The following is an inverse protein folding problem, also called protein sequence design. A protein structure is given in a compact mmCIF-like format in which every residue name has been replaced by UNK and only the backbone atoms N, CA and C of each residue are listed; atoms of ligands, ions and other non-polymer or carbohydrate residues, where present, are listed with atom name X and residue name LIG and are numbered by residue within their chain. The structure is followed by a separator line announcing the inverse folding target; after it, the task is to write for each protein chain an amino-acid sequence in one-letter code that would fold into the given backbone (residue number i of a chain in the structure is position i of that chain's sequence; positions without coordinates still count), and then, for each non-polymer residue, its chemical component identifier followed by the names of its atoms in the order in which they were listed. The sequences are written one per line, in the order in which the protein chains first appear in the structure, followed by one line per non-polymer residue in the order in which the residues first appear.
data_IF_473929482912
#
_entry.id   IF_473929482912
#
_cell.length_a   1.000
_cell.length_b   1.000
_cell.length_c   1.000
_cell.angle_alpha   90.00
_cell.angle_beta   90.00
_cell.angle_gamma   90.00
#
_symmetry.space_group_name_H-M   'P 1'
#
loop_
_entity.id
_entity.type
_entity.pdbx_description
1 polymer ?
2 non-polymer ?
3 non-polymer ?
4 non-polymer ?
5 water ?
#
# COMPACT_ATOMS: atom_id res chain seq x y z
N UNK A 1 -12.42 -21.43 -17.47
CA UNK A 1 -11.06 -21.20 -18.08
C UNK A 1 -10.80 -19.74 -18.41
N UNK A 2 -9.78 -19.51 -19.25
CA UNK A 2 -9.35 -18.16 -19.64
C UNK A 2 -10.49 -17.39 -20.31
N UNK A 3 -11.19 -18.03 -21.25
CA UNK A 3 -12.31 -17.39 -21.94
C UNK A 3 -13.42 -16.95 -20.97
N UNK A 4 -13.75 -17.82 -20.02
CA UNK A 4 -14.75 -17.46 -19.01
C UNK A 4 -14.31 -16.27 -18.17
N UNK A 5 -13.02 -16.23 -17.82
CA UNK A 5 -12.51 -15.13 -17.00
C UNK A 5 -12.65 -13.80 -17.73
N UNK A 6 -12.46 -13.83 -19.04
CA UNK A 6 -12.69 -12.62 -19.83
C UNK A 6 -14.15 -12.16 -19.67
N UNK A 7 -15.09 -13.10 -19.74
CA UNK A 7 -16.51 -12.78 -19.56
C UNK A 7 -16.81 -12.27 -18.16
N UNK A 8 -16.19 -12.90 -17.15
CA UNK A 8 -16.37 -12.50 -15.76
C UNK A 8 -15.93 -11.04 -15.58
N UNK A 9 -14.72 -10.76 -16.04
CA UNK A 9 -14.13 -9.43 -15.93
C UNK A 9 -14.97 -8.40 -16.70
N UNK A 10 -15.32 -8.71 -17.96
CA UNK A 10 -16.14 -7.81 -18.76
C UNK A 10 -17.50 -7.51 -18.13
N UNK A 11 -18.10 -8.52 -17.50
CA UNK A 11 -19.42 -8.38 -16.87
C UNK A 11 -19.47 -7.30 -15.80
N UNK A 12 -18.37 -7.13 -15.07
CA UNK A 12 -18.23 -6.11 -14.05
C UNK A 12 -16.92 -5.36 -14.24
N UNK A 13 -16.71 -4.84 -15.46
CA UNK A 13 -15.42 -4.26 -15.84
C UNK A 13 -14.91 -3.17 -14.90
N UNK A 14 -15.77 -2.20 -14.57
CA UNK A 14 -15.34 -1.09 -13.72
C UNK A 14 -14.82 -1.57 -12.36
N UNK A 15 -15.55 -2.49 -11.74
CA UNK A 15 -15.18 -3.00 -10.41
C UNK A 15 -13.87 -3.79 -10.43
N UNK A 16 -13.75 -4.76 -11.33
CA UNK A 16 -12.52 -5.53 -11.50
C UNK A 16 -11.34 -4.65 -11.90
N UNK A 17 -11.58 -3.72 -12.83
CA UNK A 17 -10.52 -2.84 -13.31
C UNK A 17 -9.96 -2.02 -12.14
N UNK A 18 -10.85 -1.39 -11.37
CA UNK A 18 -10.40 -0.60 -10.22
C UNK A 18 -9.72 -1.48 -9.16
N UNK A 19 -10.33 -2.62 -8.85
CA UNK A 19 -9.78 -3.46 -7.80
C UNK A 19 -8.40 -4.05 -8.16
N UNK A 20 -8.22 -4.52 -9.40
CA UNK A 20 -6.92 -5.04 -9.81
C UNK A 20 -5.86 -3.95 -9.94
N UNK A 21 -6.26 -2.79 -10.48
CA UNK A 21 -5.33 -1.67 -10.59
C UNK A 21 -4.83 -1.22 -9.22
N UNK A 22 -5.74 -1.11 -8.24
CA UNK A 22 -5.34 -0.77 -6.88
C UNK A 22 -4.46 -1.85 -6.27
N UNK A 23 -4.78 -3.11 -6.55
CA UNK A 23 -3.95 -4.23 -6.08
C UNK A 23 -2.52 -4.08 -6.60
N UNK A 24 -2.40 -3.69 -7.86
CA UNK A 24 -1.11 -3.42 -8.52
C UNK A 24 -0.36 -2.30 -7.82
N UNK A 25 -1.02 -1.17 -7.60
CA UNK A 25 -0.36 -0.03 -6.98
C UNK A 25 0.00 -0.27 -5.52
N UNK A 26 -0.80 -1.05 -4.80
CA UNK A 26 -0.51 -1.32 -3.40
C UNK A 26 0.60 -2.35 -3.19
N UNK A 27 0.76 -3.28 -4.14
CA UNK A 27 1.85 -4.25 -4.11
C UNK A 27 3.17 -3.63 -4.57
N UNK A 28 3.07 -2.75 -5.58
CA UNK A 28 4.22 -2.07 -6.15
C UNK A 28 4.03 -0.56 -6.07
N UNK A 29 4.13 0.01 -4.86
CA UNK A 29 3.78 1.43 -4.68
C UNK A 29 4.63 2.40 -5.50
N UNK A 30 5.83 2.00 -5.90
CA UNK A 30 6.68 2.86 -6.73
C UNK A 30 6.04 3.11 -8.10
N UNK A 31 5.16 2.21 -8.51
CA UNK A 31 4.49 2.34 -9.81
C UNK A 31 3.51 3.52 -9.87
N UNK A 32 3.07 4.00 -8.72
CA UNK A 32 2.15 5.15 -8.68
C UNK A 32 2.78 6.40 -9.30
N UNK A 33 4.12 6.44 -9.35
CA UNK A 33 4.82 7.59 -9.94
C UNK A 33 4.43 7.87 -11.39
N UNK A 34 4.02 6.84 -12.14
CA UNK A 34 3.55 6.99 -13.52
C UNK A 34 2.17 7.62 -13.64
N UNK A 35 1.48 7.72 -12.51
CA UNK A 35 0.12 8.24 -12.45
C UNK A 35 0.11 9.38 -11.45
N UNK A 36 0.71 10.50 -11.84
CA UNK A 36 0.94 11.64 -10.94
C UNK A 36 -0.34 12.15 -10.25
N UNK A 37 -1.46 12.05 -10.96
CA UNK A 37 -2.75 12.51 -10.43
C UNK A 37 -3.33 11.62 -9.32
N UNK A 38 -2.75 10.43 -9.14
CA UNK A 38 -3.23 9.49 -8.14
C UNK A 38 -2.43 9.52 -6.84
N UNK A 39 -1.32 10.25 -6.86
CA UNK A 39 -0.45 10.39 -5.69
C UNK A 39 -1.20 11.05 -4.53
N UNK A 40 -1.04 10.48 -3.34
CA UNK A 40 -1.59 11.06 -2.10
C UNK A 40 -3.09 10.97 -1.97
N UNK A 41 -3.69 10.00 -2.65
CA UNK A 41 -5.14 9.81 -2.60
C UNK A 41 -5.51 8.39 -2.17
N UNK A 42 -6.48 8.29 -1.27
CA UNK A 42 -6.97 6.98 -0.81
C UNK A 42 -7.75 6.33 -1.94
N UNK A 43 -8.03 5.04 -1.80
CA UNK A 43 -8.81 4.30 -2.80
C UNK A 43 -10.17 4.94 -3.07
N UNK A 44 -10.83 5.41 -2.00
CA UNK A 44 -12.14 6.05 -2.13
C UNK A 44 -12.05 7.42 -2.82
N UNK A 45 -10.99 8.18 -2.50
CA UNK A 45 -10.75 9.47 -3.16
C UNK A 45 -10.58 9.26 -4.66
N UNK A 46 -9.81 8.23 -5.03
CA UNK A 46 -9.56 7.89 -6.43
C UNK A 46 -10.84 7.58 -7.20
N UNK A 47 -11.72 6.81 -6.57
CA UNK A 47 -12.96 6.37 -7.21
C UNK A 47 -13.94 7.53 -7.47
N UNK A 48 -13.72 8.67 -6.82
CA UNK A 48 -14.54 9.85 -7.01
C UNK A 48 -13.98 10.77 -8.12
N UNK A 49 -12.78 10.45 -8.59
CA UNK A 49 -12.13 11.19 -9.68
C UNK A 49 -12.55 10.62 -11.03
N UNK A 50 -13.13 11.47 -11.88
CA UNK A 50 -13.65 11.03 -13.18
C UNK A 50 -12.65 10.24 -14.04
N UNK A 51 -11.40 10.70 -14.09
CA UNK A 51 -10.38 10.07 -14.93
C UNK A 51 -9.87 8.74 -14.36
N UNK A 52 -9.93 8.57 -13.04
CA UNK A 52 -9.52 7.28 -12.45
C UNK A 52 -10.42 6.14 -12.94
N UNK A 53 -11.73 6.30 -12.79
CA UNK A 53 -12.68 5.32 -13.31
C UNK A 53 -12.57 5.11 -14.81
N UNK A 54 -12.50 6.24 -15.54
CA UNK A 54 -12.40 6.23 -17.00
C UNK A 54 -11.15 5.51 -17.50
N UNK A 55 -9.99 5.93 -16.98
CA UNK A 55 -8.68 5.40 -17.39
C UNK A 55 -8.56 3.92 -17.10
N UNK A 56 -8.92 3.54 -15.86
CA UNK A 56 -8.77 2.17 -15.40
C UNK A 56 -9.67 1.24 -16.22
N UNK A 57 -10.90 1.67 -16.50
CA UNK A 57 -11.78 0.87 -17.35
C UNK A 57 -11.26 0.73 -18.77
N UNK A 58 -10.68 1.80 -19.31
CA UNK A 58 -10.12 1.76 -20.66
C UNK A 58 -8.90 0.82 -20.76
N UNK A 59 -8.07 0.85 -19.73
CA UNK A 59 -6.92 -0.05 -19.65
C UNK A 59 -7.38 -1.50 -19.68
N UNK A 60 -8.33 -1.83 -18.81
CA UNK A 60 -8.78 -3.21 -18.71
C UNK A 60 -9.68 -3.64 -19.85
N UNK A 61 -10.39 -2.70 -20.46
CA UNK A 61 -11.07 -3.00 -21.72
C UNK A 61 -10.08 -3.45 -22.80
N UNK A 62 -9.02 -2.67 -23.00
CA UNK A 62 -8.00 -3.05 -23.97
C UNK A 62 -7.35 -4.38 -23.59
N UNK A 63 -7.05 -4.58 -22.31
CA UNK A 63 -6.45 -5.84 -21.87
C UNK A 63 -7.34 -7.02 -22.25
N UNK A 64 -8.65 -6.86 -22.05
CA UNK A 64 -9.58 -7.92 -22.40
C UNK A 64 -9.69 -8.13 -23.91
N UNK A 65 -9.57 -7.07 -24.71
CA UNK A 65 -9.57 -7.22 -26.17
C UNK A 65 -8.35 -8.05 -26.59
N UNK A 66 -7.20 -7.76 -26.00
CA UNK A 66 -5.96 -8.47 -26.35
C UNK A 66 -6.05 -9.92 -25.92
N UNK A 67 -6.61 -10.14 -24.72
CA UNK A 67 -6.77 -11.48 -24.18
C UNK A 67 -7.72 -12.31 -25.06
N UNK A 68 -8.80 -11.69 -25.51
CA UNK A 68 -9.79 -12.36 -26.34
C UNK A 68 -9.26 -12.68 -27.74
N UNK A 69 -8.37 -11.83 -28.26
CA UNK A 69 -7.77 -12.05 -29.58
C UNK A 69 -6.63 -13.07 -29.55
N UNK A 70 -6.15 -13.39 -28.35
CA UNK A 70 -5.07 -14.36 -28.20
C UNK A 70 -5.54 -15.76 -28.53
N UNK A 71 -4.58 -16.61 -28.93
CA UNK A 71 -4.81 -18.05 -29.08
C UNK A 71 -3.97 -18.76 -28.03
N UNK A 72 -4.59 -19.63 -27.25
CA UNK A 72 -3.92 -20.36 -26.15
C UNK A 72 -2.98 -19.45 -25.35
N UNK A 73 -3.53 -18.29 -24.96
CA UNK A 73 -2.87 -17.25 -24.16
C UNK A 73 -1.63 -16.64 -24.81
N UNK A 74 -1.56 -16.74 -26.13
CA UNK A 74 -0.50 -16.09 -26.90
C UNK A 74 -1.12 -14.90 -27.62
N UNK A 75 -0.69 -13.67 -27.29
CA UNK A 75 -1.29 -12.47 -27.88
C UNK A 75 -0.81 -12.23 -29.31
N UNK A 76 -1.59 -11.49 -30.09
CA UNK A 76 -1.18 -11.11 -31.44
C UNK A 76 0.01 -10.16 -31.40
N UNK A 77 0.92 -10.33 -32.36
CA UNK A 77 2.08 -9.45 -32.48
C UNK A 77 1.66 -7.99 -32.69
N UNK A 78 0.56 -7.78 -33.42
CA UNK A 78 0.02 -6.45 -33.66
C UNK A 78 -0.49 -5.81 -32.37
N UNK A 79 -1.06 -6.63 -31.49
CA UNK A 79 -1.53 -6.12 -30.19
C UNK A 79 -0.34 -5.75 -29.30
N UNK A 80 0.69 -6.60 -29.29
CA UNK A 80 1.93 -6.27 -28.59
C UNK A 80 2.47 -4.94 -29.10
N UNK A 81 2.55 -4.82 -30.43
CA UNK A 81 3.06 -3.61 -31.09
C UNK A 81 2.28 -2.37 -30.66
N UNK A 82 0.94 -2.46 -30.59
CA UNK A 82 0.10 -1.35 -30.17
C UNK A 82 0.51 -0.88 -28.76
N UNK A 83 0.68 -1.84 -27.84
CA UNK A 83 1.05 -1.53 -26.46
C UNK A 83 2.42 -0.85 -26.35
N UNK A 84 3.35 -1.25 -27.20
CA UNK A 84 4.70 -0.68 -27.21
C UNK A 84 4.70 0.74 -27.80
N UNK A 85 3.99 0.90 -28.91
CA UNK A 85 4.00 2.17 -29.66
C UNK A 85 3.16 3.29 -29.03
N UNK A 86 2.24 2.92 -28.13
CA UNK A 86 1.44 3.89 -27.38
C UNK A 86 2.28 4.97 -26.71
N UNK A 87 1.96 6.24 -27.00
CA UNK A 87 2.65 7.40 -26.43
C UNK A 87 2.71 7.32 -24.90
N UNK A 88 1.60 6.86 -24.31
CA UNK A 88 1.44 6.77 -22.86
C UNK A 88 2.39 5.74 -22.23
N UNK A 89 2.94 4.86 -23.06
CA UNK A 89 3.84 3.80 -22.60
C UNK A 89 5.31 3.97 -22.98
N UNK A 90 5.68 5.18 -23.43
CA UNK A 90 7.03 5.45 -23.92
C UNK A 90 8.13 5.24 -22.88
N UNK A 91 7.81 5.51 -21.62
CA UNK A 91 8.78 5.42 -20.53
C UNK A 91 8.82 4.05 -19.86
N UNK A 92 8.07 3.09 -20.42
CA UNK A 92 7.93 1.78 -19.79
C UNK A 92 8.90 0.71 -20.28
N UNK A 93 9.18 -0.26 -19.41
CA UNK A 93 9.96 -1.45 -19.74
C UNK A 93 9.08 -2.67 -19.46
N UNK A 94 9.53 -3.84 -19.90
CA UNK A 94 8.77 -5.08 -19.69
C UNK A 94 8.50 -5.39 -18.22
N UNK A 95 9.42 -4.94 -17.37
CA UNK A 95 9.28 -5.08 -15.91
C UNK A 95 7.99 -4.50 -15.35
N UNK A 96 7.56 -3.35 -15.89
CA UNK A 96 6.31 -2.72 -15.48
C UNK A 96 5.12 -3.64 -15.71
N UNK A 97 5.11 -4.28 -16.88
CA UNK A 97 4.03 -5.20 -17.25
C UNK A 97 4.08 -6.48 -16.43
N UNK A 98 5.28 -7.01 -16.19
CA UNK A 98 5.45 -8.17 -15.31
C UNK A 98 4.83 -7.92 -13.94
N UNK A 99 5.11 -6.75 -13.37
CA UNK A 99 4.57 -6.35 -12.06
C UNK A 99 3.03 -6.34 -12.08
N UNK A 100 2.47 -5.75 -13.13
CA UNK A 100 1.02 -5.73 -13.27
C UNK A 100 0.44 -7.15 -13.28
N UNK A 101 1.05 -8.05 -14.04
CA UNK A 101 0.53 -9.41 -14.11
C UNK A 101 0.79 -10.24 -12.85
N UNK A 102 1.86 -9.94 -12.12
CA UNK A 102 2.06 -10.58 -10.82
C UNK A 102 0.91 -10.20 -9.89
N UNK A 103 0.60 -8.90 -9.84
CA UNK A 103 -0.48 -8.40 -8.98
C UNK A 103 -1.87 -8.94 -9.40
N UNK A 104 -2.09 -9.03 -10.71
CA UNK A 104 -3.36 -9.52 -11.25
C UNK A 104 -3.58 -10.98 -10.89
N UNK A 105 -2.54 -11.80 -11.04
CA UNK A 105 -2.61 -13.22 -10.70
C UNK A 105 -2.82 -13.41 -9.20
N UNK A 106 -2.08 -12.64 -8.39
CA UNK A 106 -2.24 -12.68 -6.93
C UNK A 106 -3.68 -12.34 -6.54
N UNK A 107 -4.23 -11.31 -7.20
CA UNK A 107 -5.61 -10.89 -6.97
C UNK A 107 -6.58 -12.05 -7.24
N UNK A 108 -6.40 -12.72 -8.37
CA UNK A 108 -7.25 -13.84 -8.76
C UNK A 108 -7.17 -14.98 -7.75
N UNK A 109 -5.97 -15.29 -7.29
CA UNK A 109 -5.77 -16.40 -6.36
C UNK A 109 -6.39 -16.10 -5.00
N UNK A 110 -6.33 -14.82 -4.59
CA UNK A 110 -6.86 -14.37 -3.31
C UNK A 110 -8.38 -14.22 -3.31
N UNK A 111 -8.97 -14.09 -4.49
CA UNK A 111 -10.42 -13.99 -4.62
C UNK A 111 -11.04 -15.36 -4.31
N UNK A 112 -12.34 -15.36 -4.04
CA UNK A 112 -13.10 -16.59 -3.95
C UNK A 112 -13.64 -17.04 -5.31
N UNK A 113 -13.00 -16.60 -6.39
CA UNK A 113 -13.51 -16.93 -7.71
C UNK A 113 -12.60 -17.94 -8.40
N UNK A 114 -13.23 -18.89 -9.09
CA UNK A 114 -12.52 -19.91 -9.84
C UNK A 114 -11.93 -19.35 -11.14
N UNK A 115 -11.06 -18.33 -11.00
CA UNK A 115 -10.31 -17.79 -12.11
C UNK A 115 -9.28 -18.83 -12.51
N UNK A 116 -8.91 -18.83 -13.79
CA UNK A 116 -7.84 -19.67 -14.30
C UNK A 116 -6.55 -18.87 -14.14
N UNK A 117 -6.11 -18.72 -12.89
CA UNK A 117 -4.95 -17.90 -12.56
C UNK A 117 -3.69 -18.33 -13.32
N UNK A 118 -3.52 -19.64 -13.50
CA UNK A 118 -2.37 -20.16 -14.23
C UNK A 118 -2.34 -19.65 -15.67
N UNK A 119 -3.51 -19.54 -16.30
CA UNK A 119 -3.58 -19.04 -17.68
C UNK A 119 -3.26 -17.55 -17.75
N UNK A 120 -3.71 -16.79 -16.75
CA UNK A 120 -3.37 -15.36 -16.68
C UNK A 120 -1.88 -15.13 -16.46
N UNK A 121 -1.26 -16.01 -15.67
CA UNK A 121 0.19 -15.98 -15.45
C UNK A 121 0.90 -16.20 -16.79
N UNK A 122 0.48 -17.25 -17.50
CA UNK A 122 1.06 -17.61 -18.79
C UNK A 122 0.85 -16.50 -19.83
N UNK A 123 -0.36 -15.94 -19.86
CA UNK A 123 -0.69 -14.83 -20.76
C UNK A 123 0.20 -13.62 -20.50
N UNK A 124 0.40 -13.29 -19.22
CA UNK A 124 1.34 -12.24 -18.83
C UNK A 124 2.76 -12.49 -19.32
N UNK A 125 3.22 -13.74 -19.14
CA UNK A 125 4.57 -14.12 -19.57
C UNK A 125 4.71 -14.01 -21.09
N UNK A 126 3.70 -14.49 -21.81
CA UNK A 126 3.69 -14.42 -23.27
C UNK A 126 3.59 -12.99 -23.79
N UNK A 127 2.81 -12.16 -23.09
CA UNK A 127 2.68 -10.75 -23.48
C UNK A 127 4.01 -10.02 -23.30
N UNK A 128 4.67 -10.24 -22.17
CA UNK A 128 6.00 -9.68 -21.92
C UNK A 128 7.00 -10.09 -23.02
N UNK A 129 6.96 -11.38 -23.41
CA UNK A 129 7.82 -11.90 -24.48
C UNK A 129 7.50 -11.22 -25.81
N UNK A 130 6.21 -11.08 -26.10
CA UNK A 130 5.76 -10.40 -27.31
C UNK A 130 6.09 -8.91 -27.27
N UNK A 131 6.02 -8.31 -26.08
CA UNK A 131 6.42 -6.91 -25.91
C UNK A 131 7.91 -6.74 -26.20
N UNK A 132 8.71 -7.69 -25.70
CA UNK A 132 10.14 -7.71 -25.99
C UNK A 132 10.39 -7.92 -27.48
N UNK A 133 9.67 -8.87 -28.07
CA UNK A 133 9.80 -9.17 -29.50
C UNK A 133 9.43 -7.97 -30.37
N UNK A 134 8.58 -7.09 -29.81
CA UNK A 134 8.11 -5.88 -30.48
C UNK A 134 8.96 -4.63 -30.22
N UNK A 135 10.01 -4.78 -29.41
CA UNK A 135 10.96 -3.68 -29.24
C UNK A 135 11.08 -3.09 -27.85
N UNK A 136 10.10 -3.31 -26.99
CA UNK A 136 10.15 -2.81 -25.62
C UNK A 136 11.38 -3.35 -24.91
N UNK A 137 12.08 -2.46 -24.22
CA UNK A 137 13.29 -2.84 -23.47
C UNK A 137 12.92 -3.47 -22.12
N UNK B 1 -1.18 2.62 -1.17
CA UNK B 1 -0.14 3.60 -0.75
C UNK B 1 -0.34 4.08 0.67
N UNK B 2 0.41 5.11 1.03
CA UNK B 2 0.40 5.73 2.36
C UNK B 2 -1.00 6.20 2.77
N UNK B 3 -1.68 6.95 1.89
CA UNK B 3 -3.03 7.45 2.18
C UNK B 3 -4.00 6.30 2.46
N UNK B 4 -3.94 5.25 1.64
CA UNK B 4 -4.81 4.10 1.85
C UNK B 4 -4.48 3.37 3.16
N UNK B 5 -3.18 3.26 3.48
CA UNK B 5 -2.74 2.64 4.73
C UNK B 5 -3.37 3.31 5.96
N UNK B 6 -3.48 4.63 5.92
CA UNK B 6 -4.16 5.37 6.99
C UNK B 6 -5.59 4.87 7.15
N UNK B 7 -6.30 4.70 6.04
CA UNK B 7 -7.66 4.20 6.07
C UNK B 7 -7.73 2.77 6.59
N UNK B 8 -6.79 1.92 6.15
CA UNK B 8 -6.69 0.53 6.62
C UNK B 8 -6.52 0.46 8.12
N UNK B 9 -5.56 1.21 8.66
CA UNK B 9 -5.30 1.24 10.09
C UNK B 9 -6.54 1.75 10.84
N UNK B 10 -7.11 2.87 10.35
CA UNK B 10 -8.31 3.43 10.97
C UNK B 10 -9.51 2.47 10.97
N UNK B 11 -9.61 1.62 9.94
CA UNK B 11 -10.67 0.63 9.86
C UNK B 11 -10.67 -0.45 10.94
N UNK B 12 -9.50 -0.67 11.55
CA UNK B 12 -9.33 -1.64 12.63
C UNK B 12 -8.35 -1.09 13.66
N UNK B 13 -8.60 0.14 14.10
CA UNK B 13 -7.60 0.93 14.84
C UNK B 13 -7.12 0.27 16.13
N UNK B 14 -8.06 -0.20 16.95
CA UNK B 14 -7.65 -0.77 18.23
C UNK B 14 -6.73 -1.98 18.03
N UNK B 15 -7.10 -2.87 17.10
CA UNK B 15 -6.29 -4.06 16.82
C UNK B 15 -4.91 -3.66 16.29
N UNK B 16 -4.87 -2.81 15.28
CA UNK B 16 -3.58 -2.37 14.74
C UNK B 16 -2.75 -1.61 15.77
N UNK B 17 -3.39 -0.72 16.52
CA UNK B 17 -2.69 0.10 17.50
C UNK B 17 -2.02 -0.79 18.55
N UNK B 18 -2.79 -1.73 19.11
CA UNK B 18 -2.22 -2.64 20.11
C UNK B 18 -1.11 -3.50 19.52
N UNK B 19 -1.34 -4.08 18.35
CA UNK B 19 -0.36 -5.00 17.76
C UNK B 19 0.93 -4.28 17.36
N UNK B 20 0.82 -3.07 16.83
CA UNK B 20 2.02 -2.31 16.48
C UNK B 20 2.77 -1.82 17.72
N UNK B 21 2.05 -1.35 18.73
CA UNK B 21 2.71 -0.87 19.94
C UNK B 21 3.42 -2.03 20.63
N UNK B 22 2.78 -3.19 20.61
CA UNK B 22 3.39 -4.39 21.19
C UNK B 22 4.65 -4.76 20.41
N UNK B 23 4.61 -4.67 19.08
CA UNK B 23 5.79 -4.94 18.27
C UNK B 23 6.93 -3.99 18.66
N UNK B 24 6.59 -2.72 18.92
CA UNK B 24 7.54 -1.72 19.42
C UNK B 24 8.16 -2.13 20.76
N UNK B 25 7.31 -2.44 21.74
CA UNK B 25 7.76 -2.81 23.10
C UNK B 25 8.58 -4.09 23.10
N UNK B 26 8.21 -5.05 22.26
CA UNK B 26 8.93 -6.32 22.19
C UNK B 26 10.26 -6.22 21.44
N UNK B 27 10.31 -5.37 20.42
CA UNK B 27 11.58 -5.10 19.73
C UNK B 27 12.54 -4.29 20.61
N UNK B 28 11.98 -3.36 21.37
CA UNK B 28 12.76 -2.46 22.23
C UNK B 28 12.26 -2.49 23.68
N UNK B 29 12.54 -3.59 24.41
CA UNK B 29 11.94 -3.77 25.75
C UNK B 29 12.28 -2.67 26.76
N UNK B 30 13.44 -2.06 26.63
CA UNK B 30 13.87 -1.00 27.54
C UNK B 30 13.05 0.29 27.40
N UNK B 31 12.31 0.39 26.29
CA UNK B 31 11.43 1.54 26.05
C UNK B 31 10.24 1.56 27.02
N UNK B 32 10.04 0.46 27.73
CA UNK B 32 8.95 0.38 28.71
C UNK B 32 9.16 1.29 29.91
N UNK B 33 10.42 1.70 30.14
CA UNK B 33 10.80 2.59 31.24
C UNK B 33 10.11 3.95 31.19
N UNK B 34 9.61 4.31 30.01
CA UNK B 34 8.93 5.59 29.81
C UNK B 34 7.49 5.54 30.25
N UNK B 35 6.96 4.33 30.37
CA UNK B 35 5.57 4.12 30.70
C UNK B 35 5.43 3.57 32.10
N UNK B 36 4.19 3.52 32.58
CA UNK B 36 3.87 3.03 33.91
C UNK B 36 3.16 1.67 33.81
N UNK B 37 3.61 0.73 34.64
CA UNK B 37 3.01 -0.61 34.82
C UNK B 37 2.85 -1.45 33.55
N UNK B 38 3.82 -1.34 32.64
CA UNK B 38 3.85 -2.24 31.47
C UNK B 38 4.84 -3.38 31.64
N UNK B 39 5.85 -3.17 32.48
CA UNK B 39 6.90 -4.16 32.74
C UNK B 39 6.31 -5.40 33.42
N UNK B 40 6.90 -6.57 33.14
CA UNK B 40 6.53 -7.82 33.81
C UNK B 40 5.25 -8.46 33.31
N UNK B 41 4.82 -8.06 32.11
CA UNK B 41 3.54 -8.53 31.57
C UNK B 41 3.71 -9.02 30.14
N UNK B 42 2.99 -10.09 29.82
CA UNK B 42 2.95 -10.64 28.46
C UNK B 42 2.00 -9.80 27.62
N UNK B 43 2.02 -10.00 26.29
CA UNK B 43 1.12 -9.30 25.37
C UNK B 43 -0.35 -9.43 25.78
N UNK B 44 -0.77 -10.64 26.14
CA UNK B 44 -2.18 -10.88 26.47
C UNK B 44 -2.56 -10.15 27.75
N UNK B 45 -1.62 -10.08 28.70
CA UNK B 45 -1.80 -9.36 29.95
C UNK B 45 -1.99 -7.86 29.70
N UNK B 46 -1.12 -7.30 28.84
CA UNK B 46 -1.22 -5.89 28.46
C UNK B 46 -2.55 -5.59 27.77
N UNK B 47 -2.99 -6.50 26.90
CA UNK B 47 -4.22 -6.30 26.12
C UNK B 47 -5.48 -6.31 26.98
N UNK B 48 -5.36 -6.86 28.19
CA UNK B 48 -6.50 -6.88 29.13
C UNK B 48 -6.44 -5.74 30.16
N UNK B 49 -5.37 -4.94 30.09
CA UNK B 49 -5.25 -3.73 30.90
C UNK B 49 -6.03 -2.61 30.23
N UNK B 50 -7.05 -2.08 30.90
CA UNK B 50 -7.88 -1.01 30.29
C UNK B 50 -7.07 0.19 29.79
N UNK B 51 -6.10 0.60 30.60
CA UNK B 51 -5.24 1.75 30.30
C UNK B 51 -4.41 1.52 29.04
N UNK B 52 -3.98 0.28 28.84
CA UNK B 52 -3.16 -0.06 27.67
C UNK B 52 -3.93 0.18 26.37
N UNK B 53 -5.13 -0.41 26.29
CA UNK B 53 -6.00 -0.23 25.12
C UNK B 53 -6.33 1.24 24.89
N UNK B 54 -6.66 1.96 25.97
CA UNK B 54 -7.01 3.38 25.88
C UNK B 54 -5.84 4.21 25.38
N UNK B 55 -4.67 4.01 25.98
CA UNK B 55 -3.46 4.73 25.60
C UNK B 55 -3.09 4.49 24.15
N UNK B 56 -2.97 3.21 23.78
CA UNK B 56 -2.49 2.90 22.45
C UNK B 56 -3.46 3.40 21.36
N UNK B 57 -4.76 3.34 21.62
CA UNK B 57 -5.72 3.89 20.67
C UNK B 57 -5.52 5.40 20.51
N UNK B 58 -5.34 6.10 21.62
CA UNK B 58 -5.14 7.55 21.57
C UNK B 58 -3.88 7.93 20.80
N UNK B 59 -2.80 7.15 21.01
CA UNK B 59 -1.55 7.36 20.29
C UNK B 59 -1.76 7.21 18.79
N UNK B 60 -2.41 6.11 18.39
CA UNK B 60 -2.60 5.84 16.97
C UNK B 60 -3.68 6.71 16.33
N UNK B 61 -4.71 7.07 17.10
CA UNK B 61 -5.66 8.10 16.64
C UNK B 61 -4.89 9.35 16.17
N UNK B 62 -4.00 9.85 17.04
CA UNK B 62 -3.25 11.06 16.72
C UNK B 62 -2.23 10.80 15.61
N UNK B 63 -1.56 9.65 15.65
CA UNK B 63 -0.58 9.33 14.60
C UNK B 63 -1.21 9.33 13.22
N UNK B 64 -2.41 8.76 13.13
CA UNK B 64 -3.12 8.74 11.86
C UNK B 64 -3.52 10.13 11.38
N UNK B 65 -3.89 11.02 12.32
CA UNK B 65 -4.17 12.43 11.96
C UNK B 65 -2.94 13.14 11.42
N UNK B 66 -1.80 12.91 12.07
CA UNK B 66 -0.52 13.54 11.65
C UNK B 66 -0.16 13.04 10.26
N UNK B 67 -0.33 11.74 10.04
CA UNK B 67 -0.10 11.13 8.74
C UNK B 67 -1.06 11.68 7.68
N UNK B 68 -2.33 11.88 8.06
CA UNK B 68 -3.36 12.33 7.14
C UNK B 68 -3.13 13.80 6.75
N UNK B 69 -2.64 14.59 7.71
CA UNK B 69 -2.37 16.00 7.47
C UNK B 69 -1.07 16.23 6.70
N UNK B 70 -0.25 15.20 6.61
CA UNK B 70 1.04 15.27 5.90
C UNK B 70 0.87 15.42 4.37
N UNK B 71 1.87 16.02 3.72
CA UNK B 71 1.93 16.02 2.26
C UNK B 71 3.17 15.23 1.86
N UNK B 72 3.01 14.23 1.00
CA UNK B 72 4.13 13.37 0.60
C UNK B 72 4.98 12.89 1.77
N UNK B 73 4.28 12.45 2.84
CA UNK B 73 4.89 11.91 4.07
C UNK B 73 5.69 12.94 4.87
N UNK B 74 5.45 14.22 4.60
CA UNK B 74 6.05 15.31 5.35
C UNK B 74 5.01 15.92 6.30
N UNK B 75 5.19 15.72 7.63
CA UNK B 75 4.15 16.20 8.55
C UNK B 75 4.17 17.71 8.71
N UNK B 76 3.04 18.25 9.20
CA UNK B 76 2.93 19.67 9.53
C UNK B 76 3.86 20.03 10.68
N UNK B 77 4.50 21.20 10.58
CA UNK B 77 5.34 21.68 11.67
C UNK B 77 4.51 21.84 12.95
N UNK B 78 3.24 22.22 12.81
CA UNK B 78 2.35 22.37 13.96
C UNK B 78 2.12 21.03 14.68
N UNK B 79 2.03 19.95 13.90
CA UNK B 79 1.93 18.61 14.48
C UNK B 79 3.20 18.22 15.24
N UNK B 80 4.36 18.48 14.66
CA UNK B 80 5.63 18.25 15.35
C UNK B 80 5.72 19.07 16.64
N UNK B 81 5.35 20.35 16.58
CA UNK B 81 5.34 21.22 17.74
C UNK B 81 4.51 20.62 18.89
N UNK B 82 3.30 20.17 18.57
CA UNK B 82 2.42 19.56 19.56
C UNK B 82 3.06 18.33 20.21
N UNK B 83 3.68 17.48 19.40
CA UNK B 83 4.30 16.26 19.92
C UNK B 83 5.51 16.55 20.81
N UNK B 84 6.24 17.62 20.51
CA UNK B 84 7.37 18.04 21.35
C UNK B 84 6.91 18.67 22.67
N UNK B 85 5.87 19.51 22.58
CA UNK B 85 5.41 20.32 23.71
C UNK B 85 4.53 19.55 24.72
N UNK B 86 3.96 18.42 24.30
CA UNK B 86 3.13 17.60 25.19
C UNK B 86 3.86 17.25 26.49
N UNK B 87 3.20 17.50 27.63
CA UNK B 87 3.78 17.21 28.94
C UNK B 87 4.17 15.74 29.06
N UNK B 88 3.36 14.89 28.44
CA UNK B 88 3.57 13.45 28.49
C UNK B 88 4.81 13.03 27.72
N UNK B 89 5.33 13.93 26.89
CA UNK B 89 6.53 13.67 26.10
C UNK B 89 7.81 14.39 26.59
N UNK B 90 7.78 14.91 27.82
CA UNK B 90 8.90 15.71 28.34
C UNK B 90 10.22 14.95 28.53
N UNK B 91 10.16 13.62 28.68
CA UNK B 91 11.37 12.82 28.88
C UNK B 91 11.95 12.25 27.58
N UNK B 92 11.33 12.60 26.45
CA UNK B 92 11.66 11.97 25.18
C UNK B 92 12.70 12.70 24.34
N UNK B 93 13.43 11.93 23.52
CA UNK B 93 14.28 12.47 22.48
C UNK B 93 13.88 11.85 21.13
N UNK B 94 14.45 12.35 20.04
CA UNK B 94 14.03 11.87 18.72
C UNK B 94 14.29 10.37 18.54
N UNK B 95 15.25 9.84 19.28
CA UNK B 95 15.58 8.39 19.24
C UNK B 95 14.42 7.48 19.60
N UNK B 96 13.58 7.92 20.54
CA UNK B 96 12.38 7.19 20.94
C UNK B 96 11.45 7.04 19.74
N UNK B 97 11.33 8.10 18.96
CA UNK B 97 10.46 8.10 17.79
C UNK B 97 11.04 7.28 16.64
N UNK B 98 12.36 7.35 16.47
CA UNK B 98 13.05 6.54 15.48
C UNK B 98 12.75 5.06 15.72
N UNK B 99 12.85 4.63 16.98
CA UNK B 99 12.63 3.22 17.32
C UNK B 99 11.18 2.80 17.08
N UNK B 100 10.23 3.67 17.39
CA UNK B 100 8.83 3.36 17.17
C UNK B 100 8.57 3.09 15.70
N UNK B 101 9.09 3.96 14.84
CA UNK B 101 8.87 3.78 13.40
C UNK B 101 9.66 2.65 12.75
N UNK B 102 10.82 2.31 13.29
CA UNK B 102 11.52 1.11 12.85
C UNK B 102 10.64 -0.12 13.12
N UNK B 103 10.05 -0.18 14.33
CA UNK B 103 9.20 -1.30 14.74
C UNK B 103 7.93 -1.38 13.89
N UNK B 104 7.32 -0.22 13.64
CA UNK B 104 6.11 -0.10 12.82
C UNK B 104 6.37 -0.56 11.39
N UNK B 105 7.49 -0.12 10.82
CA UNK B 105 7.87 -0.51 9.45
C UNK B 105 8.13 -2.02 9.36
N UNK B 106 8.82 -2.59 10.35
CA UNK B 106 9.10 -4.02 10.36
C UNK B 106 7.83 -4.84 10.52
N UNK B 107 6.92 -4.34 11.34
CA UNK B 107 5.59 -4.96 11.51
C UNK B 107 4.85 -5.01 10.17
N UNK B 108 4.85 -3.89 9.44
CA UNK B 108 4.19 -3.83 8.15
C UNK B 108 4.83 -4.79 7.14
N UNK B 109 6.16 -4.82 7.12
CA UNK B 109 6.90 -5.73 6.24
C UNK B 109 6.59 -7.19 6.56
N UNK B 110 6.51 -7.50 7.85
CA UNK B 110 6.26 -8.87 8.33
C UNK B 110 4.81 -9.34 8.11
N UNK B 111 3.87 -8.42 7.95
CA UNK B 111 2.48 -8.81 7.63
C UNK B 111 2.37 -9.39 6.20
N UNK B 112 1.29 -10.12 5.91
CA UNK B 112 1.02 -10.54 4.54
C UNK B 112 0.35 -9.42 3.74
N UNK B 113 0.45 -8.18 4.22
CA UNK B 113 -0.39 -7.09 3.72
C UNK B 113 0.35 -6.08 2.84
N UNK B 114 -0.38 -5.50 1.89
CA UNK B 114 0.16 -4.55 0.93
C UNK B 114 0.30 -3.14 1.51
N UNK B 115 0.84 -3.03 2.73
CA UNK B 115 1.17 -1.72 3.30
C UNK B 115 2.32 -1.14 2.48
N UNK B 116 2.36 0.18 2.41
CA UNK B 116 3.46 0.88 1.74
C UNK B 116 4.52 1.16 2.80
N UNK B 117 5.25 0.11 3.19
CA UNK B 117 6.21 0.23 4.30
C UNK B 117 7.29 1.29 4.09
N UNK B 118 7.76 1.45 2.84
CA UNK B 118 8.77 2.47 2.50
C UNK B 118 8.27 3.87 2.83
N UNK B 119 6.98 4.11 2.57
CA UNK B 119 6.39 5.43 2.85
C UNK B 119 6.35 5.69 4.36
N UNK B 120 6.02 4.67 5.14
CA UNK B 120 6.00 4.79 6.61
C UNK B 120 7.39 5.05 7.17
N UNK B 121 8.39 4.42 6.55
CA UNK B 121 9.78 4.66 6.91
C UNK B 121 10.14 6.11 6.62
N UNK B 122 9.79 6.59 5.43
CA UNK B 122 10.01 7.98 5.03
C UNK B 122 9.30 8.93 6.00
N UNK B 123 8.04 8.64 6.31
CA UNK B 123 7.24 9.46 7.21
C UNK B 123 7.89 9.50 8.60
N UNK B 124 8.38 8.36 9.08
CA UNK B 124 9.06 8.29 10.37
C UNK B 124 10.32 9.15 10.41
N UNK B 125 11.12 9.07 9.36
CA UNK B 125 12.34 9.88 9.26
C UNK B 125 11.99 11.37 9.15
N UNK B 126 10.97 11.70 8.37
CA UNK B 126 10.55 13.10 8.23
C UNK B 126 9.98 13.67 9.53
N UNK B 127 9.25 12.83 10.27
CA UNK B 127 8.74 13.22 11.58
C UNK B 127 9.87 13.50 12.57
N UNK B 128 10.88 12.63 12.60
CA UNK B 128 12.06 12.87 13.43
C UNK B 128 12.74 14.20 13.08
N UNK B 129 12.88 14.46 11.78
CA UNK B 129 13.45 15.72 11.29
C UNK B 129 12.63 16.91 11.77
N UNK B 130 11.30 16.78 11.68
CA UNK B 130 10.40 17.83 12.13
C UNK B 130 10.41 18.05 13.66
N UNK B 131 10.55 16.95 14.40
CA UNK B 131 10.68 17.03 15.86
C UNK B 131 11.95 17.78 16.26
N UNK B 132 13.04 17.51 15.52
CA UNK B 132 14.31 18.21 15.74
C UNK B 132 14.16 19.72 15.46
N UNK B 133 13.53 20.05 14.34
CA UNK B 133 13.27 21.45 14.00
C UNK B 133 12.37 22.14 15.03
N UNK B 134 11.44 21.38 15.62
CA UNK B 134 10.57 21.88 16.68
C UNK B 134 11.24 21.91 18.06
N UNK B 135 12.46 21.42 18.13
CA UNK B 135 13.31 21.61 19.30
C UNK B 135 13.53 20.42 20.21
N UNK B 136 13.05 19.25 19.80
CA UNK B 136 13.31 18.03 20.55
C UNK B 136 14.77 17.66 20.35
N UNK B 137 15.41 17.23 21.44
CA UNK B 137 16.82 16.84 21.38
C UNK B 137 16.99 15.41 20.88
X LIG C 1 -2.62 4.70 -20.45
X LIG C 1 -3.63 0.14 -21.76
X LIG C 1 -0.06 -1.53 -18.93
X LIG C 1 1.13 3.02 -17.77
X LIG C 1 -3.24 3.62 -21.02
X LIG C 1 -4.45 3.65 -21.81
X LIG C 1 -4.73 2.39 -22.17
X LIG C 1 -3.71 1.51 -21.62
X LIG C 1 -5.93 1.94 -23.03
X LIG C 1 -5.24 4.94 -22.16
X LIG C 1 -6.46 5.17 -21.28
X LIG C 1 -7.29 6.30 -21.84
X LIG C 1 -7.82 7.10 -21.03
X LIG C 1 -7.45 6.40 -23.08
X LIG C 1 -2.79 -0.73 -21.08
X LIG C 1 -2.83 -2.19 -21.10
X LIG C 1 -1.84 -2.65 -20.31
X LIG C 1 -1.15 -1.50 -19.78
X LIG C 1 -3.85 -3.03 -21.88
X LIG C 1 -1.49 -4.13 -19.99
X LIG C 1 -1.70 -5.15 -20.84
X LIG C 1 0.55 -0.44 -18.32
X LIG C 1 1.56 -0.50 -17.29
X LIG C 1 1.88 0.75 -16.96
X LIG C 1 1.10 1.65 -17.78
X LIG C 1 2.11 -1.83 -16.71
X LIG C 1 2.94 1.19 -15.91
X LIG C 1 2.92 0.67 -14.69
X LIG C 1 0.23 3.88 -18.34
X LIG C 1 0.20 5.31 -18.11
X LIG C 1 -0.96 5.84 -18.94
X LIG C 1 -1.54 4.68 -19.59
X LIG C 1 1.16 6.12 -17.20
X LIG C 1 -1.44 7.30 -19.04
X LIG C 1 -1.98 7.77 -17.70
X LIG C 1 -3.32 7.15 -17.41
X LIG C 1 -4.16 7.01 -18.33
X LIG C 1 -3.55 6.77 -16.23
X LIG C 1 -2.81 2.31 -20.93
X LIG C 1 -1.73 -0.35 -20.27
X LIG C 1 0.29 0.89 -18.60
X LIG C 1 -0.80 3.55 -19.23
X LIG C 1 -1.23 1.62 -19.79
X LIG D 1 -1.77 -0.40 -15.43
X LIG E 1 -3.51 -3.57 -27.99
X LIG F 1 -9.72 -21.46 -22.17
X LIG F 1 -11.14 -21.29 -21.90
X LIG F 1 -9.54 -22.65 -23.00
X LIG F 1 -9.23 -20.30 -22.90
X LIG F 1 -8.97 -21.62 -20.92
X LIG G 1 8.31 -1.06 -4.96
X LIG G 1 7.17 -0.67 -5.77
X LIG G 1 9.34 -1.66 -5.80
X LIG G 1 8.84 0.10 -4.28
X LIG G 1 7.87 -2.04 -3.96
X LIG H 1 0.19 7.47 -1.58
X LIG H 1 -0.80 6.58 -2.19
X LIG H 1 0.65 8.39 -2.63
X LIG H 1 -0.46 8.20 -0.50
X LIG H 1 1.33 6.68 -1.09
X LIG I 1 16.45 5.66 24.45
X LIG I 1 17.53 4.76 24.78
X LIG I 1 15.98 5.41 23.08
X LIG I 1 15.35 5.47 25.39
X LIG I 1 16.90 7.05 24.55
X LIG J 1 1.19 9.84 25.87
X LIG J 1 0.81 10.44 21.05
X LIG J 1 5.30 8.72 20.44
X LIG J 1 5.75 8.19 25.24
X LIG J 1 0.68 10.09 24.61
X LIG J 1 -0.68 10.47 24.29
X LIG J 1 -0.78 10.63 22.97
X LIG J 1 0.52 10.38 22.40
X LIG J 1 -2.02 11.03 22.13
X LIG J 1 -1.84 10.63 25.33
X LIG J 1 -2.54 9.29 25.47
X LIG J 1 -3.58 9.30 26.56
X LIG J 1 -4.00 10.40 27.01
X LIG J 1 -4.00 8.19 26.99
X LIG J 1 1.96 10.01 20.44
X LIG J 1 2.21 9.92 19.03
X LIG J 1 3.45 9.43 18.86
X LIG J 1 4.03 9.20 20.17
X LIG J 1 1.19 10.30 17.93
X LIG J 1 4.21 9.14 17.54
X LIG J 1 4.07 9.90 16.45
X LIG J 1 5.80 8.38 21.67
X LIG J 1 7.02 7.65 21.93
X LIG J 1 7.15 7.50 23.26
X LIG J 1 5.99 8.11 23.88
X LIG J 1 8.00 7.18 20.82
X LIG J 1 8.30 6.81 24.05
X LIG J 1 8.86 5.67 23.62
X LIG J 1 4.59 8.58 25.86
X LIG J 1 4.36 8.53 27.28
X LIG J 1 2.93 9.05 27.49
X LIG J 1 2.44 9.35 26.16
X LIG J 1 5.37 8.07 28.34
X LIG J 1 2.19 9.19 28.85
X LIG J 1 2.03 7.81 29.50
X LIG J 1 0.88 7.02 28.93
X LIG J 1 0.93 5.76 29.01
X LIG J 1 -0.09 7.64 28.42
X LIG J 1 1.40 10.06 23.42
X LIG J 1 3.09 9.57 21.11
X LIG J 1 5.19 8.64 22.89
X LIG J 1 3.44 9.08 25.23
X LIG J 1 3.29 9.38 23.17
X LIG K 1 4.27 5.00 21.37
X LIG L 1 -0.13 16.39 16.86
#
# INVERSE_FOLDING_TARGET
GFKQDIATIRGDLRTYAQDIFLAFLNKYPDERRYFKNYVGKSDQELKSMAKFGDHTEKVFNLMMEVADRATDCVPLASDANTLVQMKQHSSLTTGNFEKLFVALVEYMRASGQSFDSQSWDRFGKNLVSALSSAGMK
GFKQDIATIRGDLRTYAQDIFLAFLNKYPDERRYFKNYVGKSDQELKSMAKFGDHTEKVFNLMMEVADRATDCVPLASDANTLVQMKQHSSLTTGNFEKLFVALVEYMRASGQSFDSQSWDRFGKNLVSALSSAGMK
HEM CHA CHB CHC CHD C1A C2A C3A C4A CMA CAA CBA CGA O1A O2A C1B C2B C3B C4B CMB CAB CBB C1C C2C C3C C4C CMC CAC CBC C1D C2D C3D C4D CMD CAD CBD CGD O1D O2D NA NB NC ND FE
XE XE
XE XE
SO4 S O1 O2 O3 O4
SO4 S O1 O2 O3 O4
SO4 S O1 O2 O3 O4
SO4 S O1 O2 O3 O4
HEM CHA CHB CHC CHD C1A C2A C3A C4A CMA CAA CBA CGA O1A O2A C1B C2B C3B C4B CMB CAB CBB C1C C2C C3C C4C CMC CAC CBC C1D C2D C3D C4D CMD CAD CBD CGD O1D O2D NA NB NC ND FE
XE XE
XE XE
#
